data_IF_022393633683
#
_entry.id   IF_022393633683
#
_cell.length_a   1.000
_cell.length_b   1.000
_cell.length_c   1.000
_cell.angle_alpha   90.00
_cell.angle_beta   90.00
_cell.angle_gamma   90.00
#
_symmetry.space_group_name_H-M   'P 1'
#
loop_
_entity.id
_entity.type
_entity.pdbx_description
1 polymer ?
#
# COMPACT_ATOMS: atom_id res chain seq x y z
N UNK A 1 -37.10 -1.48 -26.32
CA UNK A 1 -36.65 -2.02 -25.19
C UNK A 1 -35.46 -2.60 -24.63
N UNK A 2 -34.20 -2.79 -24.92
CA UNK A 2 -33.03 -3.52 -25.02
C UNK A 2 -32.57 -4.07 -23.97
N UNK A 3 -32.62 -5.73 -23.96
CA UNK A 3 -32.54 -6.28 -22.91
C UNK A 3 -31.29 -6.89 -22.28
N UNK A 4 -30.20 -5.86 -23.27
CA UNK A 4 -28.85 -5.97 -22.34
C UNK A 4 -28.39 -4.83 -21.20
N UNK A 5 -29.32 -4.12 -21.05
CA UNK A 5 -29.24 -3.28 -19.60
C UNK A 5 -29.62 -3.57 -18.36
N UNK A 6 -30.70 -4.61 -18.07
CA UNK A 6 -31.29 -5.60 -17.26
C UNK A 6 -30.02 -6.47 -16.50
N UNK A 7 -29.38 -6.93 -17.18
CA UNK A 7 -27.98 -7.61 -16.87
C UNK A 7 -27.13 -6.90 -15.92
N UNK A 8 -26.65 -6.23 -16.50
CA UNK A 8 -25.51 -5.29 -16.02
C UNK A 8 -26.31 -4.40 -14.42
N UNK A 9 -27.37 -3.86 -14.20
CA UNK A 9 -27.95 -3.30 -13.56
C UNK A 9 -28.04 -4.49 -12.21
N UNK A 10 -28.47 -5.64 -12.20
CA UNK A 10 -28.29 -6.62 -11.40
C UNK A 10 -27.29 -7.02 -11.00
N UNK A 11 -26.02 -7.36 -11.58
CA UNK A 11 -25.14 -7.70 -11.12
C UNK A 11 -24.44 -6.91 -10.86
N UNK A 12 -24.40 -5.50 -10.48
CA UNK A 12 -23.81 -4.22 -9.90
C UNK A 12 -24.32 -4.39 -8.79
N UNK A 13 -25.47 -4.36 -8.20
CA UNK A 13 -26.54 -3.93 -7.06
C UNK A 13 -26.33 -5.10 -6.08
N UNK A 14 -26.15 -6.89 -6.54
CA UNK A 14 -25.84 -8.13 -5.75
C UNK A 14 -24.79 -7.92 -5.33
N UNK A 15 -23.56 -7.87 -6.37
CA UNK A 15 -22.56 -7.56 -6.07
C UNK A 15 -21.57 -6.76 -5.00
N UNK A 16 -22.35 -5.30 -5.06
CA UNK A 16 -22.41 -4.34 -3.96
C UNK A 16 -22.64 -4.57 -2.48
N UNK A 17 -24.29 -5.11 -2.60
CA UNK A 17 -24.20 -5.80 -1.44
C UNK A 17 -23.74 -7.02 -0.84
N UNK A 18 -23.60 -7.98 -1.34
CA UNK A 18 -23.08 -9.11 -1.05
C UNK A 18 -21.35 -9.25 -0.87
N UNK A 19 -20.89 -8.10 -1.55
CA UNK A 19 -19.40 -7.74 -1.24
C UNK A 19 -19.33 -6.69 -0.07
N UNK A 20 -20.30 -5.94 0.51
CA UNK A 20 -20.01 -4.62 1.43
C UNK A 20 -20.15 -5.62 2.62
N UNK A 21 -21.59 -6.55 3.18
CA UNK A 21 -21.37 -7.52 3.77
C UNK A 21 -20.42 -8.57 4.39
N UNK A 22 -20.20 -9.43 3.07
CA UNK A 22 -18.44 -10.14 3.75
C UNK A 22 -17.61 -9.69 3.86
N UNK A 23 -17.31 -8.66 3.04
CA UNK A 23 -15.71 -7.75 3.36
C UNK A 23 -15.90 -7.32 4.98
N UNK A 24 -17.47 -6.18 5.41
CA UNK A 24 -17.34 -5.91 6.66
C UNK A 24 -17.56 -7.02 7.66
N UNK A 25 -18.00 -8.30 7.74
CA UNK A 25 -18.09 -9.68 8.30
C UNK A 25 -16.89 -10.30 8.27
N UNK A 26 -16.14 -10.24 7.24
CA UNK A 26 -14.50 -11.30 7.02
C UNK A 26 -13.61 -10.23 7.35
N UNK A 27 -13.42 -9.25 7.57
CA UNK A 27 -11.99 -8.67 7.36
C UNK A 27 -12.31 -7.38 8.22
N UNK A 28 -11.78 -7.25 9.64
CA UNK A 28 -11.72 -5.92 10.53
C UNK A 28 -11.28 -4.80 9.96
N UNK A 29 -9.60 -5.25 9.27
CA UNK A 29 -8.98 -4.11 8.30
C UNK A 29 -9.75 -3.63 7.63
N UNK A 30 -10.62 -4.20 6.73
CA UNK A 30 -11.36 -3.29 5.66
C UNK A 30 -12.48 -2.93 6.36
N UNK A 31 -12.88 -2.50 7.37
CA UNK A 31 -14.06 -2.37 8.30
C UNK A 31 -13.52 -1.15 8.88
N UNK A 32 -12.32 -1.26 9.07
CA UNK A 32 -11.35 -0.10 9.86
C UNK A 32 -10.74 0.81 8.64
N UNK A 33 -9.88 0.56 7.42
CA UNK A 33 -9.85 1.51 6.52
C UNK A 33 -11.00 2.63 6.24
N UNK A 34 -12.15 1.97 6.35
CA UNK A 34 -13.55 2.75 5.92
C UNK A 34 -14.07 3.21 7.04
N UNK A 35 -13.57 2.94 8.13
CA UNK A 35 -14.06 3.68 9.91
C UNK A 35 -13.14 4.72 10.00
N UNK A 36 -12.16 4.79 9.72
CA UNK A 36 -10.68 5.57 10.44
C UNK A 36 -10.84 6.91 9.03
N UNK A 37 -11.02 6.40 7.92
CA UNK A 37 -11.01 7.82 6.92
C UNK A 37 -11.95 8.80 7.74
N UNK A 38 -11.41 10.22 8.36
CA UNK A 38 -12.07 11.37 9.11
C UNK A 38 -12.80 11.86 8.08
N UNK A 39 -13.62 12.18 8.35
CA UNK A 39 -14.31 13.53 7.32
C UNK A 39 -13.25 14.59 7.10
N UNK A 40 -12.56 14.02 6.57
CA UNK A 40 -11.49 15.14 5.67
C UNK A 40 -12.03 16.11 5.11
N UNK A 41 -12.30 17.56 6.06
CA UNK A 41 -12.96 18.78 5.38
C UNK A 41 -11.97 18.97 4.12
N UNK A 42 -11.05 17.99 3.70
CA UNK A 42 -10.49 18.59 2.57
C UNK A 42 -11.74 18.93 0.81
N UNK A 43 -11.16 19.96 0.52
CA UNK A 43 -12.08 20.70 -0.49
C UNK A 43 -11.30 19.50 -1.57
N UNK A 44 -10.90 18.46 -1.78
CA UNK A 44 -10.61 17.67 -3.46
C UNK A 44 -11.54 16.90 -2.62
N UNK A 45 -12.37 16.67 -3.61
CA UNK A 45 -13.47 15.52 -4.07
C UNK A 45 -12.92 14.22 -4.10
N UNK A 46 -12.98 13.34 -3.22
CA UNK A 46 -12.29 11.75 -3.27
C UNK A 46 -13.52 11.15 -3.29
N UNK A 47 -13.72 10.31 -4.67
CA UNK A 47 -14.94 9.92 -4.93
C UNK A 47 -15.40 8.97 -4.65
N UNK A 48 -14.47 8.28 -3.54
CA UNK A 48 -14.58 6.95 -2.44
C UNK A 48 -14.42 7.51 -1.08
N UNK A 49 -16.11 6.99 -0.89
CA UNK A 49 -16.16 7.63 0.45
C UNK A 49 -17.09 6.52 1.57
N UNK A 50 -17.08 5.46 1.25
CA UNK A 50 -17.77 4.39 1.69
C UNK A 50 -17.63 3.25 0.77
N UNK A 51 -17.74 1.76 1.88
CA UNK A 51 -16.98 0.38 0.92
C UNK A 51 -18.30 0.49 -0.10
N UNK A 52 -19.73 1.07 -0.23
CA UNK A 52 -20.27 1.02 -1.41
C UNK A 52 -19.79 2.11 -2.94
N UNK A 53 -18.91 3.42 -2.44
CA UNK A 53 -18.51 3.67 -2.98
C UNK A 53 -17.08 2.51 -4.16
N UNK A 54 -16.43 2.08 -3.30
CA UNK A 54 -15.39 1.49 -3.52
C UNK A 54 -15.54 -0.04 -4.19
N UNK A 55 -16.72 -0.31 -3.97
CA UNK A 55 -17.14 -1.26 -4.92
C UNK A 55 -17.79 -1.10 -6.61
N UNK A 56 -18.54 -0.04 -6.15
CA UNK A 56 -18.70 0.34 -7.53
C UNK A 56 -17.81 1.28 -8.35
N UNK A 57 -16.59 1.38 -7.70
CA UNK A 57 -15.21 2.23 -8.38
C UNK A 57 -14.59 0.77 -8.84
N UNK A 58 -14.55 -0.28 -8.13
CA UNK A 58 -14.35 -1.47 -8.46
C UNK A 58 -15.05 -2.40 -9.59
N UNK A 59 -16.02 -2.05 -9.91
CA UNK A 59 -16.76 -2.50 -10.64
C UNK A 59 -16.94 -2.02 -12.16
N UNK A 60 -16.71 -0.35 -11.64
CA UNK A 60 -16.32 0.60 -13.13
C UNK A 60 -15.15 0.20 -13.66
N UNK A 61 -14.28 -0.50 -13.04
CA UNK A 61 -13.01 -0.74 -12.77
C UNK A 61 -13.15 -1.96 -13.82
N UNK A 62 -13.63 -2.88 -13.41
CA UNK A 62 -13.50 -4.36 -14.12
C UNK A 62 -14.02 -4.21 -15.42
N UNK A 63 -14.99 -3.25 -15.33
CA UNK A 63 -15.72 -3.13 -16.44
C UNK A 63 -15.02 -2.73 -17.55
N UNK A 64 -14.13 -1.27 -17.90
CA UNK A 64 -13.21 -1.06 -18.11
C UNK A 64 -12.15 -2.11 -19.05
N UNK A 65 -11.43 -3.11 -17.85
CA UNK A 65 -10.51 -3.81 -18.15
C UNK A 65 -11.16 -4.86 -19.08
N UNK A 66 -12.25 -5.01 -18.74
CA UNK A 66 -13.10 -6.41 -19.96
C UNK A 66 -13.08 -5.53 -21.24
N UNK A 67 -13.86 -4.11 -21.56
CA UNK A 67 -13.94 -3.83 -22.47
C UNK A 67 -12.22 -3.27 -23.31
N UNK A 68 -11.17 -3.62 -22.49
CA UNK A 68 -9.68 -3.35 -22.65
C UNK A 68 -9.21 -2.12 -22.91
N UNK A 69 -10.45 -1.26 -22.58
CA UNK A 69 -9.72 0.24 -22.41
C UNK A 69 -9.21 0.94 -21.19
N UNK A 70 -8.72 -0.27 -20.33
CA UNK A 70 -7.73 -0.27 -19.06
C UNK A 70 -6.24 0.11 -19.07
N UNK A 71 -5.81 0.74 -18.51
CA UNK A 71 -4.28 1.02 -18.49
C UNK A 71 -3.72 0.28 -17.80
N UNK A 72 -2.92 -0.40 -17.42
CA UNK A 72 -2.13 -1.52 -16.60
C UNK A 72 -1.41 -0.74 -15.81
N UNK A 73 -0.94 0.03 -15.13
CA UNK A 73 -0.25 1.06 -14.97
C UNK A 73 -1.50 1.93 -13.93
N UNK A 74 -2.45 2.39 -14.29
CA UNK A 74 -3.85 2.61 -13.71
C UNK A 74 -3.86 2.11 -12.52
N UNK A 75 -3.85 0.41 -12.52
CA UNK A 75 -4.08 -0.40 -11.81
C UNK A 75 -3.17 -0.32 -10.73
N UNK A 76 -1.63 -0.37 -11.10
CA UNK A 76 -0.38 -0.17 -9.99
C UNK A 76 -0.76 0.81 -9.78
N UNK A 77 -1.00 1.83 -10.11
CA UNK A 77 -0.79 3.05 -9.41
C UNK A 77 -2.26 3.23 -8.32
N UNK A 78 -3.20 2.71 -8.52
CA UNK A 78 -3.98 2.23 -7.64
C UNK A 78 -3.86 1.26 -6.41
N UNK A 79 -2.94 0.39 -6.52
CA UNK A 79 -2.18 -0.35 -5.98
C UNK A 79 -1.27 0.57 -4.76
N UNK A 80 -0.30 1.33 -5.66
CA UNK A 80 0.44 2.32 -4.57
C UNK A 80 -0.18 2.79 -3.80
N UNK A 81 -1.34 3.70 -4.11
CA UNK A 81 -1.91 4.59 -3.34
C UNK A 81 -2.68 3.99 -1.97
N UNK A 82 -2.48 3.10 -2.21
CA UNK A 82 -3.22 2.14 -0.76
C UNK A 82 -2.27 1.68 -0.04
N UNK A 83 -1.10 2.26 -0.51
CA UNK A 83 0.35 1.99 1.03
C UNK A 83 0.11 2.30 2.16
N UNK A 84 -0.59 3.60 2.17
CA UNK A 84 -0.74 4.61 3.28
C UNK A 84 -1.98 3.75 4.58
N UNK A 85 -2.78 3.04 3.64
CA UNK A 85 -3.72 1.75 4.68
C UNK A 85 -2.67 0.94 5.73
N UNK A 86 -1.49 0.73 5.02
CA UNK A 86 -0.97 -0.69 5.76
C UNK A 86 -0.29 -0.15 7.01
N UNK A 87 -0.21 1.77 7.71
CA UNK A 87 0.06 2.66 8.30
C UNK A 87 -1.04 2.55 9.39
N UNK A 88 -2.28 2.47 8.22
CA UNK A 88 -3.46 3.11 9.46
C UNK A 88 -4.14 1.94 10.26
N UNK A 89 -4.43 1.03 9.17
CA UNK A 89 -5.30 -0.34 9.18
C UNK A 89 -4.54 -1.44 9.05
N UNK A 90 -3.07 -1.52 9.14
CA UNK A 90 -2.68 -2.44 8.86
C UNK A 90 -2.42 -3.87 7.57
N UNK A 91 -3.21 -2.95 6.90
CA UNK A 91 -3.38 -3.66 4.89
C UNK A 91 -2.02 -3.82 4.60
N UNK A 92 -2.12 -5.69 4.33
CA UNK A 92 -1.10 -6.63 3.83
C UNK A 92 -1.11 -7.54 2.53
N UNK A 93 -0.40 -8.47 2.57
CA UNK A 93 -0.53 -9.35 1.49
C UNK A 93 -1.66 -10.70 1.82
N UNK A 94 -1.66 -10.68 3.38
CA UNK A 94 -2.49 -11.83 3.50
C UNK A 94 -4.09 -11.25 3.43
N UNK A 95 -4.09 -9.65 3.93
CA UNK A 95 -5.72 -9.26 3.23
C UNK A 95 -6.03 -9.37 1.87
N UNK A 96 -5.08 -8.84 1.02
CA UNK A 96 -5.30 -9.13 -0.35
C UNK A 96 -5.59 -10.30 -0.59
N UNK A 97 -5.17 -11.75 -0.12
CA UNK A 97 -5.31 -12.72 -0.63
C UNK A 97 -6.62 -13.18 0.18
N UNK A 98 -6.80 -12.50 1.35
CA UNK A 98 -8.45 -12.67 1.66
C UNK A 98 -9.97 -12.48 1.01
N UNK A 99 -9.14 -10.43 0.45
CA UNK A 99 -10.08 -10.16 -0.53
C UNK A 99 -10.28 -10.95 -1.92
N UNK A 100 -8.56 -11.54 -2.49
CA UNK A 100 -9.07 -12.06 -3.74
C UNK A 100 -10.16 -13.30 -3.65
N UNK A 101 -9.86 -13.95 -2.27
CA UNK A 101 -10.75 -15.41 -2.18
C UNK A 101 -12.21 -15.28 -2.40
N UNK A 102 -12.38 -14.36 -1.04
CA UNK A 102 -13.93 -13.39 -1.10
C UNK A 102 -14.70 -12.84 -2.75
N UNK A 103 -13.73 -12.23 -3.40
CA UNK A 103 -13.79 -11.59 -4.99
C UNK A 103 -14.16 -13.27 -5.76
N UNK A 104 -13.32 -13.75 -6.00
CA UNK A 104 -13.70 -14.81 -6.50
C UNK A 104 -15.08 -15.51 -6.09
N UNK A 105 -14.92 -15.97 -5.02
CA UNK A 105 -16.08 -16.92 -4.14
C UNK A 105 -17.51 -16.22 -4.59
N UNK A 106 -17.58 -14.62 -4.67
CA UNK A 106 -18.96 -13.95 -4.94
C UNK A 106 -18.93 -13.59 -6.76
N UNK A 107 -18.23 -13.33 -7.32
CA UNK A 107 -18.14 -13.73 -8.86
C UNK A 107 -18.59 -15.15 -9.17
N UNK A 108 -18.10 -16.71 -8.66
CA UNK A 108 -18.74 -17.91 -9.21
C UNK A 108 -19.99 -17.94 -8.65
N UNK A 109 -20.60 -17.45 -7.78
CA UNK A 109 -21.86 -17.78 -7.34
C UNK A 109 -23.19 -17.14 -8.44
N UNK A 110 -22.55 -15.97 -9.28
CA UNK A 110 -23.64 -15.46 -9.89
C UNK A 110 -24.00 -16.11 -10.79
N UNK A 111 -25.06 -16.46 -11.56
CA UNK A 111 -26.02 -17.44 -12.39
C UNK A 111 -25.30 -17.83 -13.43
N UNK A 112 -24.66 -16.62 -14.26
CA UNK A 112 -24.03 -16.61 -15.72
C UNK A 112 -22.65 -16.92 -15.89
N UNK A 113 -22.29 -16.97 -14.56
CA UNK A 113 -20.43 -17.40 -14.39
C UNK A 113 -20.38 -18.72 -14.33
N UNK A 114 -21.34 -19.41 -13.12
CA UNK A 114 -21.42 -20.59 -12.52
C UNK A 114 -21.96 -21.38 -13.33
N UNK A 115 -22.58 -21.54 -14.42
CA UNK A 115 -23.62 -21.77 -15.48
C UNK A 115 -22.34 -22.52 -16.41
N UNK A 116 -21.22 -21.63 -16.49
CA UNK A 116 -20.18 -21.74 -17.16
C UNK A 116 -19.00 -22.07 -16.75
N UNK A 117 -18.27 -23.34 -17.20
CA UNK A 117 -17.37 -23.55 -16.98
C UNK A 117 -15.75 -23.05 -17.45
N UNK A 118 -16.06 -22.25 -18.74
CA UNK A 118 -14.77 -21.27 -19.30
C UNK A 118 -15.13 -19.97 -18.69
N UNK A 119 -16.46 -19.22 -18.08
CA UNK A 119 -16.41 -18.15 -17.53
C UNK A 119 -15.97 -18.09 -16.10
N UNK A 120 -16.59 -19.43 -15.44
CA UNK A 120 -15.43 -19.41 -14.22
C UNK A 120 -13.95 -19.32 -14.45
N UNK A 121 -13.76 -20.14 -15.15
CA UNK A 121 -12.09 -20.00 -15.31
C UNK A 121 -11.63 -18.66 -15.92
N UNK A 122 -13.04 -17.76 -16.58
CA UNK A 122 -12.11 -16.79 -17.16
C UNK A 122 -11.80 -15.52 -15.96
N UNK A 123 -13.03 -15.68 -14.95
CA UNK A 123 -13.02 -14.87 -14.23
C UNK A 123 -12.08 -14.82 -13.17
N UNK A 124 -11.87 -16.18 -12.84
CA UNK A 124 -10.36 -16.37 -11.90
C UNK A 124 -9.06 -16.43 -12.45
N UNK A 125 -9.10 -16.03 -13.82
CA UNK A 125 -7.84 -15.45 -14.44
C UNK A 125 -7.68 -14.30 -13.85
N UNK A 126 -8.83 -13.23 -14.74
CA UNK A 126 -8.92 -12.20 -14.58
C UNK A 126 -8.69 -11.30 -13.52
N UNK A 127 -9.34 -12.06 -12.13
CA UNK A 127 -9.37 -12.02 -10.63
C UNK A 127 -7.87 -12.11 -10.28
N UNK A 128 -7.30 -12.95 -10.70
CA UNK A 128 -5.55 -13.52 -9.98
C UNK A 128 -4.70 -11.83 -10.88
N UNK A 129 -4.95 -12.07 -11.94
CA UNK A 129 -4.09 -11.10 -12.60
C UNK A 129 -4.50 -9.46 -12.40
N UNK A 130 -5.73 -9.08 -11.78
CA UNK A 130 -6.03 -7.72 -11.39
C UNK A 130 -5.56 -7.76 -9.98
N UNK A 131 -5.87 -8.92 -9.04
CA UNK A 131 -4.57 -8.54 -7.79
C UNK A 131 -3.38 -8.37 -7.80
N UNK A 132 -2.56 -9.11 -9.11
CA UNK A 132 -1.23 -9.37 -9.37
C UNK A 132 -1.09 -7.92 -9.26
N UNK A 133 -1.28 -7.48 -10.16
CA UNK A 133 -0.96 -6.01 -10.57
C UNK A 133 -1.07 -4.85 -9.30
N UNK A 134 -2.33 -5.10 -8.91
CA UNK A 134 -2.47 -3.94 -7.57
C UNK A 134 -1.47 -4.44 -6.79
N UNK A 135 -1.03 -5.39 -6.27
CA UNK A 135 0.05 -6.25 -4.99
C UNK A 135 0.81 -5.42 -5.73
N UNK A 136 1.70 -5.63 -6.79
CA UNK A 136 2.82 -4.84 -7.79
C UNK A 136 2.87 -3.85 -7.23
N UNK A 137 2.29 -2.71 -7.22
CA UNK A 137 2.22 -1.63 -7.35
C UNK A 137 1.96 -1.41 -6.09
N UNK A 138 1.80 -1.60 -4.90
CA UNK A 138 1.22 -1.97 -3.89
C UNK A 138 2.68 -1.75 -3.29
N UNK A 139 3.60 -3.00 -3.18
CA UNK A 139 4.74 -3.82 -2.73
C UNK A 139 5.33 -3.11 -3.09
N UNK A 140 6.01 -2.04 -4.70
CA UNK A 140 7.18 -1.71 -5.07
C UNK A 140 6.53 -0.13 -4.00
N UNK A 141 5.65 0.21 -4.12
CA UNK A 141 5.42 1.75 -2.81
C UNK A 141 5.83 1.69 -1.68
N UNK A 142 5.42 0.42 -1.54
CA UNK A 142 6.13 -0.19 0.27
C UNK A 142 7.52 -0.05 0.45
N UNK A 143 8.10 -0.84 -0.86
CA UNK A 143 9.91 -0.54 -0.71
C UNK A 143 10.60 0.32 -0.84
N UNK A 144 9.77 1.50 -2.08
CA UNK A 144 10.27 3.08 -1.70
C UNK A 144 10.00 3.63 -0.56
N UNK A 145 9.08 3.59 0.09
CA UNK A 145 8.67 4.46 1.42
C UNK A 145 9.77 3.83 2.22
N UNK A 146 10.16 2.12 2.37
CA UNK A 146 11.25 1.71 3.16
C UNK A 146 12.88 2.27 2.98
N UNK A 147 12.71 2.58 1.83
CA UNK A 147 14.28 3.08 1.13
C UNK A 147 13.94 4.81 1.78
N UNK A 148 13.21 5.28 1.37
CA UNK A 148 13.06 6.87 1.58
C UNK A 148 13.23 7.14 2.99
N UNK A 149 12.55 6.45 4.25
CA UNK A 149 12.53 6.51 5.71
C UNK A 149 14.41 5.78 6.08
N UNK A 150 14.58 4.98 5.79
CA UNK A 150 16.40 4.63 5.69
C UNK A 150 16.79 5.94 5.33
N UNK A 151 16.96 6.53 4.26
CA UNK A 151 18.04 7.38 3.69
C UNK A 151 17.88 8.58 4.62
N UNK A 152 16.23 8.66 5.08
CA UNK A 152 16.15 10.15 5.92
C UNK A 152 16.70 9.83 7.21
N UNK A 153 16.66 8.92 7.73
CA UNK A 153 17.74 8.29 8.92
C UNK A 153 18.96 8.36 9.09
N UNK A 154 19.42 8.01 8.25
CA UNK A 154 21.09 7.68 7.71
C UNK A 154 21.25 9.59 7.68
N UNK A 155 20.70 10.41 7.20
CA UNK A 155 21.08 11.32 6.60
C UNK A 155 21.08 12.46 7.85
N UNK A 156 19.42 12.45 8.80
CA UNK A 156 19.83 12.24 10.40
C UNK A 156 20.57 11.97 11.19
N UNK A 157 21.31 10.94 11.00
CA UNK A 157 22.10 10.33 11.49
C UNK A 157 23.47 11.41 11.65
N UNK A 158 23.70 11.66 10.24
CA UNK A 158 24.82 12.32 9.96
C UNK A 158 24.99 13.59 10.20
N UNK A 159 23.66 14.62 10.48
CA UNK A 159 23.44 15.80 10.47
C UNK A 159 24.01 16.22 12.21
N UNK A 160 22.76 15.11 12.57
CA UNK A 160 23.27 14.95 14.39
C UNK A 160 24.70 14.66 14.83
N UNK A 161 25.22 13.89 14.29
CA UNK A 161 27.01 13.88 14.32
C UNK A 161 27.84 15.14 14.45
N UNK A 162 27.24 16.07 12.93
CA UNK A 162 28.13 17.81 12.47
C UNK A 162 27.29 18.25 13.77
N UNK A 163 26.16 18.28 14.07
CA UNK A 163 25.80 18.93 15.12
C UNK A 163 26.51 18.87 16.09
N UNK A 164 26.95 17.43 16.81
CA UNK A 164 27.10 17.45 17.88
C UNK A 164 29.22 17.50 17.61
N UNK A 165 29.69 17.47 16.60
CA UNK A 165 31.13 18.42 16.62
C UNK A 165 31.01 19.70 16.17
N UNK A 166 30.06 20.16 16.08
CA UNK A 166 29.87 21.76 16.13
C UNK A 166 29.74 22.30 17.10
N UNK A 167 29.09 21.57 18.53
CA UNK A 167 28.92 21.91 19.68
C UNK A 167 29.82 21.44 20.90
N UNK A 168 31.01 21.48 20.35
CA UNK A 168 32.29 21.36 21.36
C UNK A 168 32.25 22.97 21.50
N UNK A 169 32.28 23.32 22.98
CA UNK A 169 32.47 24.89 23.00
C UNK A 169 34.22 24.48 23.17
N UNK A 170 35.70 25.21 22.32
CA UNK A 170 36.70 25.41 22.69
C UNK A 170 36.93 25.25 24.10
N UNK A 171 36.87 24.12 24.77
CA UNK A 171 37.70 23.71 26.47
C UNK A 171 39.10 24.75 26.24
N UNK A 172 38.95 25.73 26.62
CA UNK A 172 40.78 26.52 27.01
C UNK A 172 41.20 25.30 27.75
N UNK A 173 42.20 24.34 26.99
CA UNK A 173 43.02 23.98 28.25
C UNK A 173 43.62 24.65 28.38
N UNK A 174 43.31 24.84 30.09
CA UNK A 174 44.31 25.25 30.85
C UNK A 174 45.40 24.32 30.92
N UNK A 175 46.86 24.87 30.11
CA UNK A 175 47.98 24.06 30.47
C UNK A 175 48.49 24.57 31.56
N UNK A 176 48.15 23.65 32.55
CA UNK A 176 49.10 23.79 33.54
C UNK A 176 50.15 22.57 33.43
N UNK A 177 50.99 23.10 32.63
CA UNK A 177 52.24 21.92 31.95
C UNK A 177 53.26 21.86 33.39
N UNK A 178 53.00 21.00 34.11
CA UNK A 178 53.96 20.83 35.00
C UNK A 178 55.12 19.82 34.42
N UNK A 179 56.47 20.80 34.50
CA UNK A 179 57.39 19.82 33.45
C UNK A 179 58.17 18.84 34.43
N UNK A 180 57.61 17.26 34.06
CA UNK A 180 58.37 16.15 34.44
C UNK A 180 57.67 15.32 33.76
N UNK A 181 58.18 14.29 33.34
CA UNK A 181 57.94 12.97 32.53
C UNK A 181 57.49 12.63 31.09
N UNK A 182 58.43 13.05 30.19
CA UNK A 182 58.91 12.12 29.16
C UNK A 182 58.33 10.81 28.65
N UNK A 183 57.87 11.06 27.26
CA UNK A 183 58.42 9.82 26.43
C UNK A 183 57.17 9.34 26.56
N UNK A 184 55.85 8.85 25.57
CA UNK A 184 55.43 7.63 24.89
C UNK A 184 55.27 7.85 23.62
N UNK A 185 55.90 7.60 22.29
CA UNK A 185 55.85 7.61 21.11
C UNK A 185 54.73 7.34 20.16
N UNK A 186 54.49 8.15 19.53
CA UNK A 186 53.73 8.19 17.86
C UNK A 186 53.88 6.55 17.73
N UNK A 187 52.76 5.50 17.25
CA UNK A 187 52.41 4.59 15.80
C UNK A 187 51.11 4.19 15.76
N UNK A 188 51.11 5.39 14.55
CA UNK A 188 50.45 4.52 13.68
C UNK A 188 50.80 3.39 12.75
N UNK A 189 50.20 2.33 12.70
CA UNK A 189 49.97 1.63 11.57
C UNK A 189 49.07 0.43 11.47
N UNK A 190 48.59 1.16 9.89
CA UNK A 190 48.25 0.26 8.64
C UNK A 190 48.12 -0.72 8.92
N UNK A 191 47.20 -0.99 7.70
CA UNK A 191 46.26 -2.31 7.29
C UNK A 191 47.45 -3.16 6.58
N UNK A 192 46.70 -4.20 6.33
CA UNK A 192 47.37 -5.06 5.66
C UNK A 192 46.15 -5.64 5.24
N UNK A 193 46.09 -6.26 4.18
CA UNK A 193 45.34 -7.12 2.76
C UNK A 193 45.34 -8.83 3.47
#
# INVERSE_FOLDING_TARGET
>A
MNPGLLGRSTFTETILLQETSSLESSCPVAQQCFSTSPQSLSTVQNPVRTIADHARFLLSLLDRIIDAEQDLEEIREIGARHVLLKQECGLGTAELDKFQEIFVEVILKQDGVRQSKEASRAWRILICAFVDLFRDGFETQLRQFRRKHSFNAHTQYFENIERRASQCPSRKASLNVDPRVNNCTRRISQLNI
#
